data_IF_544219663148
#
_entry.id   IF_544219663148
#
_cell.length_a   1.000
_cell.length_b   1.000
_cell.length_c   1.000
_cell.angle_alpha   90.00
_cell.angle_beta   90.00
_cell.angle_gamma   90.00
#
_symmetry.space_group_name_H-M   'P 1'
#
loop_
_entity.id
_entity.type
_entity.pdbx_description
1 polymer ?
#
# COMPACT_ATOMS: atom_id res chain seq x y z
N UNK A 1 -13.90 1.94 22.39
CA UNK A 1 -13.35 1.01 21.73
C UNK A 1 -12.41 1.14 19.86
N UNK A 2 -11.32 0.49 19.97
CA UNK A 2 -10.96 0.30 18.49
C UNK A 2 -10.78 -0.56 17.64
N UNK A 3 -11.35 -0.31 16.40
CA UNK A 3 -11.39 -1.57 15.18
C UNK A 3 -10.83 -1.37 14.74
N UNK A 4 -9.81 -2.54 14.29
CA UNK A 4 -9.08 -2.08 13.00
C UNK A 4 -9.43 -2.47 11.74
N UNK A 5 -9.56 -2.30 10.55
CA UNK A 5 -9.47 -2.74 8.95
C UNK A 5 -8.63 -2.35 8.45
N UNK A 6 -7.03 -2.08 8.56
CA UNK A 6 -6.26 -1.71 8.18
C UNK A 6 -6.12 -1.80 6.71
N UNK A 7 -7.07 -0.55 6.58
CA UNK A 7 -6.78 0.16 5.14
C UNK A 7 -6.42 1.51 5.14
N UNK A 8 -6.01 1.48 3.77
CA UNK A 8 -4.91 2.47 3.36
C UNK A 8 -5.35 3.69 2.59
N UNK A 9 -4.93 4.51 2.10
CA UNK A 9 -5.16 5.60 1.11
C UNK A 9 -6.35 6.16 0.98
N UNK A 10 -7.13 5.45 -0.29
CA UNK A 10 -8.54 5.74 -0.78
C UNK A 10 -9.77 5.26 -0.33
N UNK A 11 -8.72 4.19 0.36
CA UNK A 11 -9.61 2.34 0.95
C UNK A 11 -10.07 3.23 2.38
N UNK A 12 -9.00 3.87 2.92
CA UNK A 12 -9.06 4.89 4.20
C UNK A 12 -9.97 5.60 4.22
N UNK A 13 -10.10 6.85 3.21
CA UNK A 13 -10.55 7.69 3.06
C UNK A 13 -12.10 7.28 2.63
N UNK A 14 -12.70 6.49 1.90
CA UNK A 14 -13.66 5.63 1.37
C UNK A 14 -14.40 5.18 2.75
N UNK A 15 -13.33 4.24 3.57
CA UNK A 15 -14.14 3.96 5.38
C UNK A 15 -15.01 5.26 5.81
N UNK A 16 -13.95 6.04 6.50
CA UNK A 16 -14.23 7.58 6.71
C UNK A 16 -15.47 8.11 5.84
N UNK A 17 -15.37 8.35 4.56
CA UNK A 17 -17.26 8.80 4.16
C UNK A 17 -18.33 7.78 4.13
N UNK A 18 -17.91 6.56 4.16
CA UNK A 18 -18.92 5.63 4.47
C UNK A 18 -19.70 6.13 6.28
N UNK A 19 -18.63 6.27 7.09
CA UNK A 19 -19.15 6.65 8.20
C UNK A 19 -19.44 7.72 8.28
N UNK A 20 -18.90 9.07 7.93
CA UNK A 20 -19.78 9.80 7.77
C UNK A 20 -20.93 9.97 7.45
N UNK A 21 -21.33 9.87 6.23
CA UNK A 21 -22.64 9.56 5.43
C UNK A 21 -23.73 8.69 6.33
N UNK A 22 -23.27 7.72 6.94
CA UNK A 22 -24.39 7.11 8.20
C UNK A 22 -24.85 8.16 9.44
N UNK A 23 -23.91 8.83 9.68
CA UNK A 23 -23.88 9.64 10.84
C UNK A 23 -24.71 11.10 10.49
N UNK A 24 -24.59 11.48 9.21
CA UNK A 24 -25.13 12.49 8.35
C UNK A 24 -24.18 13.52 8.67
N UNK A 25 -22.67 13.42 8.87
CA UNK A 25 -21.34 14.88 9.07
C UNK A 25 -20.50 14.39 7.47
N UNK A 26 -19.53 15.40 7.70
CA UNK A 26 -18.59 15.15 6.99
C UNK A 26 -17.13 14.96 7.75
N UNK A 27 -16.68 14.06 7.33
CA UNK A 27 -15.18 13.01 7.23
C UNK A 27 -14.39 14.51 7.39
N UNK A 28 -13.71 14.85 8.48
CA UNK A 28 -13.11 16.18 8.51
C UNK A 28 -11.49 15.65 8.27
N UNK A 29 -10.53 15.41 7.27
CA UNK A 29 -8.77 15.51 7.35
C UNK A 29 -8.13 16.16 8.40
N UNK A 30 -7.58 15.38 9.52
CA UNK A 30 -7.07 16.40 10.66
C UNK A 30 -5.94 16.71 10.14
N UNK A 31 -5.31 16.13 9.30
CA UNK A 31 -3.70 16.68 8.75
C UNK A 31 -2.58 15.92 9.66
N UNK A 32 -1.38 17.14 9.64
CA UNK A 32 -0.19 16.18 10.24
C UNK A 32 -1.03 16.49 11.82
N UNK A 33 -0.79 16.16 12.93
CA UNK A 33 0.62 15.29 12.89
C UNK A 33 -0.45 13.59 12.99
N UNK A 34 -1.84 13.47 12.83
CA UNK A 34 -2.54 12.37 13.33
C UNK A 34 -2.54 11.74 11.90
N UNK A 35 -2.72 12.52 10.85
CA UNK A 35 -3.61 11.90 9.59
C UNK A 35 -5.10 11.55 9.58
N UNK A 36 -5.78 11.47 10.78
CA UNK A 36 -7.00 10.87 11.29
C UNK A 36 -8.19 11.84 10.04
N UNK A 37 -9.14 10.88 10.35
CA UNK A 37 -10.52 11.17 9.45
C UNK A 37 -11.11 11.38 10.82
N UNK A 38 -11.40 12.39 11.21
CA UNK A 38 -12.84 12.84 12.14
C UNK A 38 -14.38 13.10 12.16
N UNK A 39 -15.48 12.17 12.08
CA UNK A 39 -16.87 12.15 12.04
C UNK A 39 -17.14 12.50 13.32
N UNK A 40 -17.14 13.54 13.83
CA UNK A 40 -17.88 13.22 15.13
C UNK A 40 -17.65 12.78 16.34
N UNK A 41 -17.46 11.76 17.31
CA UNK A 41 -17.52 11.18 18.22
C UNK A 41 -16.32 9.69 17.36
N UNK A 42 -16.46 9.53 16.49
CA UNK A 42 -15.69 8.14 15.36
C UNK A 42 -14.45 9.34 14.89
N UNK A 43 -13.70 8.62 15.11
CA UNK A 43 -12.17 8.45 14.21
C UNK A 43 -11.81 7.24 13.36
N UNK A 44 -11.25 7.75 12.03
CA UNK A 44 -10.85 6.77 11.50
C UNK A 44 -9.07 7.05 11.67
N UNK A 45 -8.59 6.46 12.51
CA UNK A 45 -6.96 6.94 12.34
C UNK A 45 -5.95 6.55 11.06
N UNK A 46 -4.61 6.88 11.20
CA UNK A 46 -3.73 6.88 10.01
C UNK A 46 -3.75 5.24 9.22
N UNK A 47 -3.76 4.37 10.14
CA UNK A 47 -3.49 3.36 9.96
C UNK A 47 -5.03 2.48 9.42
N UNK A 48 -6.20 2.99 9.59
CA UNK A 48 -7.36 3.04 8.89
C UNK A 48 -8.55 1.94 10.37
N UNK A 49 -7.84 2.02 11.62
CA UNK A 49 -8.04 1.56 12.57
C UNK A 49 -9.64 2.86 13.00
N UNK A 50 -10.51 2.20 13.04
CA UNK A 50 -12.08 3.14 14.00
C UNK A 50 -11.91 3.06 15.03
N UNK A 51 -11.79 4.52 15.78
CA UNK A 51 -11.85 4.75 17.10
C UNK A 51 -13.01 5.59 17.67
N UNK A 52 -13.77 5.08 18.70
CA UNK A 52 -14.84 6.04 19.18
C UNK A 52 -15.04 5.41 20.40
N UNK A 53 -15.63 6.24 21.10
CA UNK A 53 -16.34 5.60 22.83
C UNK A 53 -16.96 4.97 22.60
N UNK A 54 -17.40 3.87 23.07
CA UNK A 54 -18.01 3.03 23.32
C UNK A 54 -18.84 2.05 25.08
N UNK A 55 -18.60 3.70 25.89
CA UNK A 55 -19.41 3.56 26.87
C UNK A 55 -20.95 3.93 27.14
N UNK A 56 -21.61 3.91 25.76
CA UNK A 56 -22.71 3.69 25.24
C UNK A 56 -22.96 3.16 24.25
N UNK A 57 -22.84 1.71 23.40
CA UNK A 57 -22.98 1.07 22.12
C UNK A 57 -24.51 1.28 21.83
N UNK A 58 -24.75 2.65 21.27
CA UNK A 58 -26.02 3.29 20.70
C UNK A 58 -26.51 2.46 19.45
N UNK A 59 -27.53 2.55 19.13
CA UNK A 59 -28.15 2.14 18.06
C UNK A 59 -27.61 2.60 17.19
N UNK A 60 -26.56 3.62 16.91
CA UNK A 60 -25.90 4.65 15.87
C UNK A 60 -24.66 3.98 15.47
N UNK A 61 -24.03 3.22 16.91
CA UNK A 61 -22.56 2.53 16.67
C UNK A 61 -23.27 1.18 15.80
N UNK A 62 -24.18 0.43 16.23
CA UNK A 62 -24.65 -0.81 15.18
C UNK A 62 -24.76 0.29 13.55
N UNK A 63 -25.68 0.79 13.04
CA UNK A 63 -25.67 1.08 12.12
C UNK A 63 -24.62 1.53 11.33
N UNK A 64 -23.44 2.34 12.09
CA UNK A 64 -21.89 2.52 11.68
C UNK A 64 -21.40 0.89 11.00
N UNK A 65 -21.65 0.61 11.56
CA UNK A 65 -20.57 -1.38 11.40
C UNK A 65 -21.74 -2.02 10.47
N UNK A 66 -23.02 -1.37 10.71
CA UNK A 66 -23.58 -2.39 9.19
C UNK A 66 -23.73 -1.65 7.91
N UNK A 67 -23.67 -0.07 8.16
CA UNK A 67 -22.95 0.65 6.95
C UNK A 67 -21.11 0.13 6.07
N UNK A 68 -20.51 -0.25 7.71
CA UNK A 68 -18.89 -0.47 7.13
C UNK A 68 -18.95 -1.91 6.51
N UNK A 69 -19.97 -2.91 6.76
CA UNK A 69 -19.89 -4.07 6.40
C UNK A 69 -20.73 -4.06 5.09
N UNK A 70 -22.00 -3.44 4.57
CA UNK A 70 -22.38 -3.16 3.45
C UNK A 70 -21.79 -2.59 2.10
N UNK A 71 -20.55 -1.77 2.77
CA UNK A 71 -19.16 -1.29 1.70
C UNK A 71 -18.43 -2.00 1.80
N UNK A 72 -18.33 -3.49 2.22
CA UNK A 72 -17.33 -4.59 2.02
C UNK A 72 -15.98 -4.80 2.98
N UNK A 73 -15.96 -4.04 4.21
CA UNK A 73 -14.98 -3.73 4.98
C UNK A 73 -15.23 -4.31 6.14
N UNK A 74 -14.16 -5.59 6.23
CA UNK A 74 -14.47 -6.73 7.25
C UNK A 74 -13.48 -6.66 8.18
N UNK A 75 -13.92 -6.03 9.37
CA UNK A 75 -13.18 -5.65 10.58
C UNK A 75 -11.90 -6.94 10.59
N UNK A 76 -10.57 -6.32 10.30
CA UNK A 76 -8.96 -7.35 11.02
C UNK A 76 -9.42 -7.91 12.48
N UNK A 77 -10.34 -9.10 12.34
CA UNK A 77 -10.33 -9.76 13.74
C UNK A 77 -8.98 -10.21 14.61
N UNK A 78 -7.91 -9.22 14.63
CA UNK A 78 -6.80 -9.81 14.83
C UNK A 78 -6.25 -11.24 14.39
N UNK A 79 -6.31 -11.55 13.17
CA UNK A 79 -5.54 -11.91 12.51
C UNK A 79 -4.66 -10.99 12.41
N UNK A 80 -3.45 -11.35 12.73
CA UNK A 80 -1.78 -11.32 12.38
C UNK A 80 -2.08 -11.49 11.19
N UNK A 81 -2.07 -10.80 9.98
CA UNK A 81 -1.86 -10.34 8.47
C UNK A 81 -0.33 -11.50 8.76
N UNK A 82 -0.66 -12.64 8.54
CA UNK A 82 0.43 -13.81 8.74
C UNK A 82 1.78 -12.78 7.58
N UNK A 83 1.82 -11.73 7.89
CA UNK A 83 2.92 -11.22 7.39
C UNK A 83 4.23 -12.23 7.33
N UNK A 84 4.16 -12.53 5.90
CA UNK A 84 4.41 -14.07 5.62
C UNK A 84 6.04 -14.22 6.03
N UNK A 85 6.60 -13.98 6.83
CA UNK A 85 7.33 -14.35 7.64
C UNK A 85 8.67 -13.07 8.28
N UNK A 86 8.51 -11.91 7.70
CA UNK A 86 9.37 -10.92 7.51
C UNK A 86 8.78 -9.35 7.21
N UNK A 87 9.45 -8.17 8.20
CA UNK A 87 8.88 -7.01 7.93
C UNK A 87 10.31 -6.29 8.03
N UNK A 88 10.44 -5.26 6.96
CA UNK A 88 10.99 -4.16 6.54
C UNK A 88 10.58 -2.99 7.32
N UNK A 89 11.26 -2.37 8.21
CA UNK A 89 11.19 -1.15 8.96
C UNK A 89 11.93 -0.07 8.41
N UNK A 90 11.38 0.89 8.10
CA UNK A 90 11.95 2.61 7.88
C UNK A 90 12.16 3.83 8.87
N UNK A 91 12.90 4.74 8.87
CA UNK A 91 12.49 5.77 10.28
C UNK A 91 11.47 5.93 9.80
N UNK A 92 10.35 6.41 10.71
CA UNK A 92 9.33 7.89 10.38
C UNK A 92 9.16 8.41 9.47
N UNK A 93 7.94 8.53 8.70
CA UNK A 93 8.18 10.08 7.71
C UNK A 93 7.17 10.33 8.72
N UNK A 94 6.75 11.58 8.05
CA UNK A 94 6.16 13.15 8.19
C UNK A 94 5.23 13.46 7.07
N UNK A 95 3.35 13.50 7.66
CA UNK A 95 2.75 14.82 6.50
C UNK A 95 2.94 13.83 5.56
N UNK A 96 2.81 15.01 4.34
CA UNK A 96 2.83 14.09 3.23
C UNK A 96 3.31 13.68 2.58
N UNK A 97 5.00 13.42 2.66
CA UNK A 97 5.79 11.90 2.82
C UNK A 97 4.66 10.52 2.72
N UNK A 98 4.15 10.54 3.81
CA UNK A 98 3.21 8.97 3.80
C UNK A 98 2.05 8.72 2.42
N UNK A 99 1.50 10.26 2.81
CA UNK A 99 0.50 10.10 1.37
C UNK A 99 0.89 9.94 0.03
N UNK A 100 2.12 10.76 -0.14
CA UNK A 100 3.28 10.08 -1.18
C UNK A 100 3.64 8.85 -1.37
N UNK A 101 4.18 8.16 -0.27
CA UNK A 101 4.12 6.66 -0.43
C UNK A 101 3.36 5.93 -0.58
N UNK A 102 2.06 6.06 0.34
CA UNK A 102 0.69 5.41 -0.22
C UNK A 102 0.45 5.73 -1.16
N UNK A 103 0.47 6.77 -1.98
CA UNK A 103 0.04 6.97 -3.67
C UNK A 103 1.05 6.14 -4.71
N UNK A 104 1.90 6.49 -4.05
CA UNK A 104 3.22 5.52 -5.00
C UNK A 104 2.91 4.36 -4.93
N UNK A 105 2.36 3.18 -3.89
CA UNK A 105 2.21 2.30 -3.38
C UNK A 105 0.83 1.65 -4.77
N UNK A 106 -0.48 2.63 -4.10
CA UNK A 106 -1.65 2.51 -4.94
C UNK A 106 -0.70 2.37 -6.45
N UNK A 107 -0.48 3.30 -6.87
CA UNK A 107 -0.25 3.48 -8.52
C UNK A 107 0.50 2.54 -9.23
N UNK A 108 0.58 1.58 -8.21
CA UNK A 108 1.26 0.61 -8.90
C UNK A 108 1.01 -1.50 -8.21
N UNK A 109 -0.05 -1.16 -7.38
CA UNK A 109 -0.40 -1.83 -6.45
C UNK A 109 -0.33 -3.46 -6.90
N UNK A 110 -1.02 -3.50 -8.06
CA UNK A 110 -1.27 -4.99 -8.91
C UNK A 110 0.54 -5.17 -8.80
N UNK A 111 1.10 -4.67 -9.88
CA UNK A 111 2.62 -4.79 -10.33
C UNK A 111 3.18 -5.49 -8.69
N UNK A 112 3.29 -4.30 -7.59
CA UNK A 112 4.12 -4.57 -6.49
C UNK A 112 3.78 -6.04 -5.97
N UNK A 113 2.15 -6.38 -5.99
CA UNK A 113 1.75 -7.43 -5.42
C UNK A 113 2.67 -8.65 -6.30
N UNK A 114 2.39 -8.59 -7.67
CA UNK A 114 2.74 -9.34 -8.24
C UNK A 114 4.75 -9.98 -8.19
N UNK A 115 5.32 -8.73 -7.89
CA UNK A 115 6.93 -8.75 -7.89
C UNK A 115 7.00 -8.90 -6.25
N UNK A 116 6.79 -8.89 -5.43
CA UNK A 116 7.17 -9.12 -4.16
C UNK A 116 5.68 -10.74 -3.89
N UNK A 117 5.29 -11.20 -4.65
CA UNK A 117 4.09 -12.20 -4.14
C UNK A 117 3.23 -12.62 -3.16
N UNK A 118 2.85 -11.38 -2.84
CA UNK A 118 1.75 -10.71 -1.66
C UNK A 118 0.40 -10.57 -1.84
N UNK A 119 -0.86 -10.49 -1.29
CA UNK A 119 -1.86 -10.08 -1.58
C UNK A 119 -2.64 -8.92 -0.71
N UNK A 120 -1.49 -8.52 0.07
CA UNK A 120 -2.02 -7.30 1.18
C UNK A 120 -0.11 -6.43 1.09
N UNK A 121 -0.61 -5.10 0.85
CA UNK A 121 0.36 -3.82 0.56
C UNK A 121 0.70 -2.84 2.19
N UNK A 122 -0.08 -3.42 2.86
CA UNK A 122 -0.67 -2.41 4.50
C UNK A 122 0.76 -1.93 4.83
N UNK A 123 1.28 -1.03 4.98
CA UNK A 123 2.23 -0.23 5.37
C UNK A 123 1.32 -0.19 6.93
N UNK A 124 2.30 -0.53 7.89
CA UNK A 124 1.99 -0.01 9.55
C UNK A 124 2.64 0.75 9.94
N UNK A 125 2.42 0.88 11.28
CA UNK A 125 3.46 1.30 12.41
C UNK A 125 3.80 0.61 13.27
N UNK A 126 5.26 0.18 14.07
CA UNK A 126 5.44 -0.58 14.83
C UNK A 126 7.24 0.64 15.57
N UNK A 127 6.75 0.60 16.59
CA UNK A 127 7.79 0.49 17.70
C UNK A 127 8.13 2.51 17.08
N UNK A 128 7.49 3.25 16.85
CA UNK A 128 7.56 4.60 16.48
C UNK A 128 8.35 4.53 14.25
N UNK A 129 8.30 3.19 13.90
CA UNK A 129 8.42 3.27 12.52
C UNK A 129 7.52 2.59 11.83
N UNK A 130 7.76 3.21 10.59
CA UNK A 130 6.67 2.40 9.36
C UNK A 130 7.52 0.72 9.35
N UNK A 131 6.60 -0.12 8.82
CA UNK A 131 6.44 -1.56 9.23
C UNK A 131 6.04 -2.16 8.01
N UNK A 132 6.87 -2.65 7.02
CA UNK A 132 6.35 -3.05 5.95
C UNK A 132 6.23 -4.78 5.54
N UNK A 133 5.02 -5.44 6.51
CA UNK A 133 4.96 -7.00 6.60
C UNK A 133 4.66 -7.44 5.27
N UNK A 134 5.82 -7.13 4.45
CA UNK A 134 5.30 -8.04 2.73
C UNK A 134 5.49 -9.27 2.53
N UNK A 135 6.83 -9.77 3.27
CA UNK A 135 7.72 -10.68 3.06
C UNK A 135 7.52 -12.09 3.70
N UNK A 136 8.31 -13.30 3.24
CA UNK A 136 8.14 -14.53 3.39
C UNK A 136 8.93 -14.83 4.12
N UNK A 137 8.80 -15.90 5.25
CA UNK A 137 9.68 -16.61 6.14
C UNK A 137 10.97 -16.54 5.45
N UNK A 138 10.56 -17.77 4.61
CA UNK A 138 11.71 -18.63 3.73
C UNK A 138 12.33 -17.75 2.48
N UNK A 139 12.08 -15.86 2.40
CA UNK A 139 12.85 -15.64 1.75
C UNK A 139 14.73 -15.62 1.85
N UNK A 140 14.96 -15.64 0.51
CA UNK A 140 16.18 -15.86 0.83
C UNK A 140 17.25 -14.44 0.77
N UNK A 141 18.70 -14.38 1.36
CA UNK A 141 19.19 -12.84 1.37
C UNK A 141 19.16 -12.35 0.39
N UNK A 142 19.27 -13.27 -0.80
CA UNK A 142 19.42 -11.96 -2.27
C UNK A 142 18.04 -11.63 -2.15
N UNK A 143 16.86 -12.43 -1.90
CA UNK A 143 15.47 -11.36 -2.48
C UNK A 143 15.53 -10.25 -0.83
N UNK A 144 15.67 -10.60 0.53
CA UNK A 144 16.04 -10.11 1.46
C UNK A 144 16.57 -8.42 0.84
N UNK A 145 17.78 -8.78 0.52
CA UNK A 145 18.87 -7.38 -0.15
C UNK A 145 17.71 -6.71 -1.01
N UNK A 146 16.81 -7.53 -2.12
CA UNK A 146 16.04 -6.52 -3.28
C UNK A 146 14.91 -6.00 -2.78
N UNK A 147 14.50 -6.85 -1.76
CA UNK A 147 13.13 -6.26 -1.24
C UNK A 147 13.34 -4.54 -0.05
N UNK A 148 14.96 -4.58 0.68
CA UNK A 148 15.13 -3.60 1.31
C UNK A 148 15.84 -2.81 0.44
N UNK A 149 15.87 -2.90 -0.74
CA UNK A 149 16.62 -1.63 -1.98
C UNK A 149 15.84 -1.05 -2.11
N UNK A 150 14.33 -1.82 -2.26
CA UNK A 150 12.89 -1.69 -3.05
C UNK A 150 12.31 -0.93 -2.00
N UNK A 151 12.17 -0.92 -1.14
CA UNK A 151 11.30 -0.45 0.28
C UNK A 151 12.24 1.13 0.59
N UNK A 152 13.68 0.85 0.43
CA UNK A 152 14.60 2.26 0.55
C UNK A 152 13.54 3.24 -0.49
N UNK A 153 13.97 2.66 -1.75
CA UNK A 153 14.19 3.22 -3.04
C UNK A 153 12.86 4.03 -2.64
N UNK A 154 11.45 3.53 -2.93
CA UNK A 154 10.05 3.87 -2.70
C UNK A 154 10.28 5.12 -1.65
N UNK A 155 10.39 4.80 -0.26
CA UNK A 155 10.55 5.66 0.76
C UNK A 155 11.40 7.41 0.12
N UNK A 156 12.33 6.52 -0.19
CA UNK A 156 13.17 7.81 -0.78
C UNK A 156 12.40 9.17 -1.80
N UNK A 157 11.64 7.87 -2.50
CA UNK A 157 11.08 8.72 -4.08
C UNK A 157 9.67 9.53 -3.33
N UNK A 158 8.96 8.71 -2.22
CA UNK A 158 8.42 9.68 -1.61
C UNK A 158 8.54 11.13 -0.76
N UNK A 159 9.89 10.76 -0.15
CA UNK A 159 10.57 11.52 0.13
C UNK A 159 11.10 13.08 -0.77
N UNK A 160 11.17 12.70 -1.69
CA UNK A 160 11.69 13.53 -2.83
C UNK A 160 10.87 14.06 -3.79
N UNK A 161 9.63 13.40 -3.67
CA UNK A 161 8.54 13.62 -4.64
C UNK A 161 7.87 14.86 -4.27
N UNK A 162 7.50 15.86 -5.22
CA UNK A 162 6.80 16.72 -4.28
C UNK A 162 4.91 16.79 -4.65
N UNK A 163 4.77 15.44 -5.71
CA UNK A 163 3.27 15.32 -5.66
C UNK A 163 3.57 13.86 -6.63
N UNK A 164 3.09 13.16 -6.15
CA UNK A 164 2.54 11.89 -6.19
C UNK A 164 0.96 11.68 -7.06
N UNK A 165 0.28 10.53 -8.03
CA UNK A 165 -0.89 10.70 -7.62
C UNK A 165 -1.26 8.77 -7.65
N UNK A 166 -1.90 8.58 -7.15
CA UNK A 166 -2.44 7.27 -6.99
C UNK A 166 -3.44 6.76 -7.74
N UNK A 167 -3.17 6.70 -9.11
CA UNK A 167 -3.78 5.19 -9.67
C UNK A 167 -3.08 4.52 -10.07
N UNK A 168 -3.63 3.10 -9.80
CA UNK A 168 -3.43 2.01 -10.63
C UNK A 168 -3.96 2.32 -11.95
N UNK A 169 -3.01 1.68 -13.20
CA UNK A 169 -3.84 1.62 -14.35
C UNK A 169 -3.10 0.47 -15.01
N UNK A 170 -4.04 -0.34 -15.58
CA UNK A 170 -3.98 -1.97 -16.65
C UNK A 170 -2.68 -1.54 -17.66
N UNK A 171 -1.35 -2.24 -17.73
CA UNK A 171 -0.74 -2.19 -18.19
C UNK A 171 -0.46 -3.29 -19.47
N UNK A 172 -0.07 -3.18 -21.12
CA UNK A 172 -0.68 -4.60 -21.68
C UNK A 172 1.09 -5.54 -21.21
N UNK A 173 1.88 -4.70 -21.02
CA UNK A 173 3.21 -5.61 -20.77
C UNK A 173 3.66 -4.96 -19.08
N UNK A 174 3.25 -5.93 -18.22
CA UNK A 174 3.62 -5.77 -16.72
C UNK A 174 5.25 -5.76 -16.74
N UNK A 175 6.08 -6.48 -17.18
CA UNK A 175 7.60 -6.60 -17.18
C UNK A 175 8.11 -5.56 -17.14
N UNK A 176 7.74 -4.87 -18.61
CA UNK A 176 8.49 -3.77 -19.29
C UNK A 176 8.04 -2.60 -18.26
N UNK A 177 6.70 -2.31 -18.02
CA UNK A 177 6.17 -1.46 -16.77
C UNK A 177 6.49 -1.45 -15.56
N UNK A 178 6.51 -2.67 -15.02
CA UNK A 178 7.56 -2.74 -13.76
C UNK A 178 9.41 -2.00 -13.37
N UNK A 179 10.16 -2.72 -14.60
CA UNK A 179 10.75 -2.08 -14.94
C UNK A 179 11.23 -1.09 -15.47
N UNK A 180 10.85 -0.04 -16.06
CA UNK A 180 10.35 0.97 -15.97
C UNK A 180 10.38 2.17 -14.87
N UNK A 181 9.48 1.40 -13.80
CA UNK A 181 9.01 1.71 -12.58
C UNK A 181 10.58 1.63 -12.03
N UNK A 182 11.34 0.19 -11.83
CA UNK A 182 12.26 0.43 -11.24
C UNK A 182 13.57 1.17 -11.20
N UNK A 183 13.82 1.69 -12.99
CA UNK A 183 14.35 2.51 -13.32
C UNK A 183 14.47 3.88 -12.80
N UNK A 184 12.79 4.62 -12.60
CA UNK A 184 12.67 5.53 -12.16
C UNK A 184 12.70 5.61 -10.29
N UNK A 185 12.93 4.64 -9.79
CA UNK A 185 13.53 4.13 -8.20
C UNK A 185 14.85 4.18 -8.60
N UNK A 186 15.59 4.38 -9.65
CA UNK A 186 16.95 4.57 -9.64
C UNK A 186 17.72 2.59 -9.62
N UNK A 187 16.98 2.14 -9.86
CA UNK A 187 17.85 0.65 -9.53
C UNK A 187 18.48 0.61 -11.23
N UNK A 188 19.32 1.57 -11.61
CA UNK A 188 20.66 1.66 -12.38
C UNK A 188 22.04 1.15 -12.38
N UNK A 189 22.58 0.11 -13.46
CA UNK A 189 23.92 -0.44 -13.44
C UNK A 189 23.75 -1.38 -12.75
N UNK A 190 25.34 -2.26 -12.57
CA UNK A 190 25.10 -3.54 -11.88
C UNK A 190 24.96 -4.13 -10.82
N UNK A 191 25.47 -3.21 -10.10
CA UNK A 191 25.07 -3.19 -8.20
C UNK A 191 23.46 -3.30 -7.70
N UNK A 192 22.42 -3.50 -8.98
CA UNK A 192 20.93 -3.44 -8.90
C UNK A 192 20.69 -4.62 -9.95
N UNK A 193 21.64 -5.29 -10.65
CA UNK A 193 20.99 -6.30 -11.78
C UNK A 193 20.55 -7.19 -10.90
N UNK A 194 20.59 -8.01 -9.64
CA UNK A 194 20.41 -9.16 -8.84
C UNK A 194 18.95 -8.78 -8.45
N UNK A 195 18.83 -7.57 -7.77
CA UNK A 195 17.10 -7.19 -7.67
C UNK A 195 16.72 -6.74 -8.53
N UNK A 196 16.64 -6.27 -9.58
CA UNK A 196 15.88 -6.09 -11.04
C UNK A 196 15.34 -7.25 -11.24
N UNK A 197 16.44 -8.13 -10.82
CA UNK A 197 15.96 -10.10 -11.66
C UNK A 197 15.05 -10.37 -10.87
N UNK A 198 15.13 -10.70 -9.41
CA UNK A 198 14.54 -10.62 -8.74
C UNK A 198 13.32 -10.30 -8.82
N UNK A 199 13.30 -8.74 -8.62
CA UNK A 199 11.89 -8.18 -8.59
C UNK A 199 10.90 -8.01 -10.22
N UNK A 200 11.64 -8.88 -10.98
CA UNK A 200 10.94 -9.30 -12.44
C UNK A 200 10.80 -10.43 -12.99
N UNK A 201 11.12 -11.48 -11.52
CA UNK A 201 11.04 -13.04 -11.79
C UNK A 201 9.24 -13.57 -11.90
N UNK A 202 8.52 -12.78 -11.66
CA UNK A 202 7.46 -13.54 -11.16
C UNK A 202 6.14 -12.32 -12.67
N UNK A 203 6.92 -12.04 -13.37
CA UNK A 203 6.42 -11.37 -14.71
C UNK A 203 6.46 -12.18 -15.81
N UNK A 204 5.32 -11.92 -16.69
CA UNK A 204 5.58 -12.44 -17.87
C UNK A 204 5.79 -11.52 -18.77
N UNK A 205 6.20 -12.17 -20.20
CA UNK A 205 6.03 -10.84 -21.31
C UNK A 205 7.59 -10.21 -21.33
N UNK A 206 8.08 -9.14 -22.76
CA UNK A 206 9.46 -8.76 -22.46
C UNK A 206 9.77 -7.68 -21.40
N UNK A 207 11.16 -7.44 -21.02
CA UNK A 207 11.43 -6.17 -20.69
C UNK A 207 12.14 -5.44 -21.14
N UNK A 208 11.91 -5.64 -22.50
CA UNK A 208 12.48 -4.60 -23.68
C UNK A 208 11.17 -4.28 -24.46
N UNK A 209 10.06 -4.20 -24.53
CA UNK A 209 9.44 -3.51 -25.52
C UNK A 209 8.26 -3.44 -24.46
N UNK A 210 7.21 -2.99 -25.10
CA UNK A 210 6.07 -2.00 -24.24
C UNK A 210 4.95 -2.98 -24.26
N UNK A 211 4.79 -3.16 -25.91
CA UNK A 211 3.40 -4.51 -26.56
C UNK A 211 4.04 -5.80 -26.92
N UNK A 212 5.02 -6.57 -25.80
CA UNK A 212 5.55 -7.67 -25.89
C UNK A 212 6.54 -7.52 -26.85
N UNK A 213 7.16 -9.02 -27.12
CA UNK A 213 8.07 -9.30 -28.57
C UNK A 213 7.65 -8.82 -29.62
N UNK A 214 7.91 -8.32 -30.85
CA UNK A 214 7.65 -8.16 -32.06
C UNK A 214 7.76 -9.81 -32.84
N UNK A 215 6.55 -9.60 -33.10
CA UNK A 215 6.18 -11.23 -34.14
C UNK A 215 7.01 -10.95 -35.28
N UNK A 216 8.38 -11.75 -35.08
CA UNK A 216 8.81 -11.88 -36.55
C UNK A 216 7.61 -12.50 -37.66
N UNK A 217 7.24 -12.02 -38.57
CA UNK A 217 6.58 -12.44 -39.98
C UNK A 217 7.69 -13.00 -40.70
N UNK A 218 8.24 -14.28 -40.42
CA UNK A 218 8.93 -15.27 -41.42
C UNK A 218 8.46 -15.19 -42.87
N UNK A 219 8.98 -14.18 -43.23
CA UNK A 219 8.69 -13.94 -44.76
C UNK A 219 9.81 -15.02 -45.39
N UNK A 220 8.33 -15.77 -46.06
CA UNK A 220 8.51 -17.17 -46.75
C UNK A 220 9.63 -17.02 -48.01
#
# INVERSE_FOLDING_TARGET
MIVHYRVNGKERKRLAEVIAKEIGVDAIYQGAPTFSYQMDYFTVDREGALVFDDENYSDEVERVFNAIADAGFTPDEGEEYEGTGLAIQMPMMTGDEISRLEALIESKESLIKKAIGTDSLVVGEKDGKLDFPWFKADTTPEEIKAYMDFVTALCRMAKEAKRVTGKDKPVENEKYAFRCFLLRLGFIGDDYKQSRKILLQNFSGSSAWKSGTPTKEVQA
#
